data_IF_122861054499
#
_entry.id   IF_122861054499
#
_cell.length_a   1.000
_cell.length_b   1.000
_cell.length_c   1.000
_cell.angle_alpha   90.00
_cell.angle_beta   90.00
_cell.angle_gamma   90.00
#
_symmetry.space_group_name_H-M   'P 1'
#
loop_
_entity.id
_entity.type
_entity.pdbx_description
1 polymer ?
#
# COMPACT_ATOMS: atom_id res chain seq x y z
N UNK A 1 -22.84 -21.40 -44.36
CA UNK A 1 -24.15 -20.84 -43.88
C UNK A 1 -22.95 -20.72 -42.31
N UNK A 2 -22.40 -19.40 -41.48
CA UNK A 2 -22.26 -19.20 -40.37
C UNK A 2 -23.33 -18.99 -39.35
N UNK A 3 -23.52 -19.52 -38.12
CA UNK A 3 -24.28 -19.17 -37.47
C UNK A 3 -24.06 -17.84 -36.63
N UNK A 4 -25.12 -16.78 -36.98
CA UNK A 4 -24.92 -15.72 -36.46
C UNK A 4 -25.72 -15.45 -34.96
N UNK A 5 -26.07 -16.91 -34.39
CA UNK A 5 -26.54 -16.34 -33.50
C UNK A 5 -25.71 -16.35 -31.93
N UNK A 6 -24.87 -15.25 -31.88
CA UNK A 6 -24.09 -15.02 -30.15
C UNK A 6 -25.32 -13.95 -29.77
N UNK A 7 -26.24 -14.38 -29.23
CA UNK A 7 -26.93 -13.48 -28.52
C UNK A 7 -25.42 -12.56 -27.29
N UNK A 8 -25.25 -11.09 -28.12
CA UNK A 8 -25.01 -10.58 -27.23
C UNK A 8 -25.89 -9.97 -26.02
N UNK A 9 -25.51 -10.71 -25.00
CA UNK A 9 -25.74 -10.43 -23.64
C UNK A 9 -25.50 -8.91 -23.38
N UNK A 10 -26.12 -8.42 -23.10
CA UNK A 10 -26.38 -6.55 -21.90
C UNK A 10 -25.40 -6.55 -20.98
N UNK A 11 -24.42 -5.96 -21.27
CA UNK A 11 -23.65 -5.91 -20.02
C UNK A 11 -24.21 -5.81 -18.86
N UNK A 12 -24.25 -6.74 -17.91
CA UNK A 12 -25.03 -5.93 -16.20
C UNK A 12 -24.12 -5.62 -15.39
N UNK A 13 -23.24 -4.80 -15.94
CA UNK A 13 -22.30 -4.36 -14.89
C UNK A 13 -22.15 -2.64 -15.59
N UNK A 14 -22.86 -2.06 -15.07
CA UNK A 14 -22.33 -0.63 -14.59
C UNK A 14 -22.91 0.06 -13.43
N UNK A 15 -22.27 0.15 -12.48
CA UNK A 15 -22.60 0.91 -11.16
C UNK A 15 -23.69 2.07 -11.51
N UNK A 16 -24.43 2.37 -10.56
CA UNK A 16 -25.56 3.45 -10.83
C UNK A 16 -24.54 4.82 -10.57
N UNK A 17 -24.31 5.67 -11.05
CA UNK A 17 -24.05 6.99 -11.09
C UNK A 17 -23.69 7.04 -9.77
N UNK A 18 -25.12 7.32 -9.35
CA UNK A 18 -24.52 7.49 -7.49
C UNK A 18 -24.17 6.68 -6.61
N UNK A 19 -23.37 5.55 -7.08
CA UNK A 19 -22.43 4.60 -6.28
C UNK A 19 -21.42 5.24 -5.83
N UNK A 20 -20.67 6.42 -7.53
CA UNK A 20 -19.40 7.05 -7.20
C UNK A 20 -19.82 8.15 -6.40
N UNK A 21 -20.82 9.10 -6.45
CA UNK A 21 -21.18 10.55 -5.97
C UNK A 21 -22.02 10.94 -5.38
N UNK A 22 -22.46 9.69 -4.28
CA UNK A 22 -23.38 10.16 -3.66
C UNK A 22 -23.27 9.87 -2.16
N UNK A 23 -22.78 11.26 -1.14
CA UNK A 23 -21.86 10.98 0.07
C UNK A 23 -22.90 10.17 0.82
N UNK A 24 -24.19 9.70 0.91
CA UNK A 24 -24.63 9.16 1.40
C UNK A 24 -24.30 7.49 1.42
N UNK A 25 -23.90 6.67 0.10
CA UNK A 25 -23.57 5.59 -0.02
C UNK A 25 -22.06 5.96 0.26
N UNK A 26 -21.45 6.89 -0.07
CA UNK A 26 -19.96 7.00 0.55
C UNK A 26 -19.88 6.77 1.98
N UNK A 27 -20.42 7.12 2.46
CA UNK A 27 -20.96 7.06 3.87
C UNK A 27 -21.21 5.56 4.55
N UNK A 28 -21.72 5.19 3.73
CA UNK A 28 -22.24 3.76 4.02
C UNK A 28 -21.12 2.91 4.01
N UNK A 29 -20.35 3.16 2.65
CA UNK A 29 -19.03 2.64 2.06
C UNK A 29 -17.68 2.75 3.39
N UNK A 30 -17.69 3.33 3.77
CA UNK A 30 -16.62 3.53 4.65
C UNK A 30 -16.95 2.51 6.21
N UNK A 31 -18.52 2.73 6.22
CA UNK A 31 -18.64 1.78 7.67
C UNK A 31 -18.87 0.39 7.33
N UNK A 32 -18.95 0.02 6.47
CA UNK A 32 -19.36 -1.58 6.07
C UNK A 32 -18.25 -2.09 4.97
N UNK A 33 -16.98 -1.27 3.95
CA UNK A 33 -16.20 -1.97 3.58
C UNK A 33 -15.28 -1.04 4.03
N UNK A 34 -14.70 -0.29 4.37
CA UNK A 34 -13.31 0.01 5.09
C UNK A 34 -13.61 -0.20 6.75
N UNK A 35 -14.46 0.12 7.38
CA UNK A 35 -13.91 -0.19 8.71
C UNK A 35 -14.16 -1.64 8.78
N UNK A 36 -15.21 -2.58 8.71
CA UNK A 36 -15.05 -4.08 8.36
C UNK A 36 -14.34 -4.72 7.57
N UNK A 37 -13.50 -4.09 6.97
CA UNK A 37 -12.06 -4.36 5.96
C UNK A 37 -11.41 -4.93 6.87
N UNK A 38 -10.08 -5.70 5.56
CA UNK A 38 -8.77 -6.01 6.25
C UNK A 38 -7.73 -4.89 7.41
N UNK A 39 -8.40 -3.22 7.52
CA UNK A 39 -7.26 -2.47 8.17
C UNK A 39 -6.04 -2.48 7.84
N UNK A 40 -5.54 -2.43 6.76
CA UNK A 40 -3.89 -2.55 6.71
C UNK A 40 -3.23 -1.25 7.05
N UNK A 41 -2.23 -1.16 8.03
CA UNK A 41 -1.24 0.09 8.90
C UNK A 41 -0.31 0.35 8.45
N UNK A 42 0.62 -0.61 7.21
CA UNK A 42 2.01 -0.06 6.76
C UNK A 42 2.52 -1.81 7.30
N UNK A 43 3.55 -1.91 6.54
CA UNK A 43 4.65 -3.09 6.66
C UNK A 43 5.96 -3.07 7.61
N UNK A 44 5.96 -4.13 8.14
CA UNK A 44 6.80 -4.49 9.29
C UNK A 44 8.75 -3.77 8.80
N UNK A 45 8.75 -4.04 7.40
CA UNK A 45 9.84 -3.15 7.24
C UNK A 45 9.90 -1.70 7.09
N UNK A 46 9.19 -0.80 7.35
CA UNK A 46 8.71 0.65 7.91
C UNK A 46 9.24 0.71 9.52
N UNK A 47 9.47 -0.26 10.28
CA UNK A 47 10.34 -0.51 11.40
C UNK A 47 10.89 -1.22 11.96
N UNK A 48 11.99 -1.96 11.30
CA UNK A 48 13.00 -3.07 10.96
C UNK A 48 13.52 -3.62 12.29
N UNK A 49 13.90 -2.73 13.00
CA UNK A 49 14.73 -2.35 14.43
C UNK A 49 13.67 -1.90 15.57
N UNK A 50 14.29 -3.06 16.71
CA UNK A 50 13.42 -2.44 18.10
C UNK A 50 13.65 -1.20 18.27
N UNK A 51 12.49 0.07 18.42
CA UNK A 51 12.82 1.10 19.13
C UNK A 51 12.35 1.99 17.64
N UNK A 52 12.41 1.21 16.58
CA UNK A 52 11.94 1.80 15.90
C UNK A 52 10.43 2.04 15.56
N UNK A 53 10.01 3.58 15.26
CA UNK A 53 8.64 3.78 15.30
C UNK A 53 8.27 4.30 13.89
N UNK A 54 7.23 4.80 13.19
CA UNK A 54 6.68 4.97 11.82
C UNK A 54 5.17 6.07 12.75
N UNK A 55 5.48 7.37 12.27
CA UNK A 55 4.13 7.71 12.36
C UNK A 55 2.80 7.61 11.04
N UNK A 56 1.82 6.96 10.80
CA UNK A 56 1.39 7.10 9.94
C UNK A 56 0.95 8.29 8.86
N UNK A 57 1.74 8.59 7.77
CA UNK A 57 0.92 9.38 7.45
C UNK A 57 -0.65 9.92 6.92
N UNK A 58 -0.65 8.85 6.47
CA UNK A 58 -2.73 8.61 6.07
C UNK A 58 -3.18 8.56 6.92
N UNK A 59 -3.34 8.63 8.39
CA UNK A 59 -3.65 8.99 9.19
C UNK A 59 -3.31 10.40 9.92
N UNK A 60 -2.81 11.09 9.41
CA UNK A 60 -2.08 12.60 10.20
C UNK A 60 -1.32 12.26 10.97
N UNK A 61 -0.75 11.10 11.49
CA UNK A 61 0.50 10.96 12.28
C UNK A 61 -0.53 10.71 13.51
N UNK A 62 -1.73 11.08 13.88
CA UNK A 62 -2.21 10.23 15.17
C UNK A 62 -2.17 8.66 15.51
N UNK A 63 -1.64 7.73 14.79
CA UNK A 63 -1.04 6.67 15.10
C UNK A 63 0.44 6.55 14.73
N UNK A 64 1.23 5.33 14.97
CA UNK A 64 2.40 4.78 14.68
C UNK A 64 2.08 3.04 14.64
N UNK A 65 3.51 2.62 13.77
CA UNK A 65 3.91 1.54 14.17
C UNK A 65 4.53 1.69 15.38
N UNK A 66 4.93 0.67 16.27
CA UNK A 66 6.60 0.69 17.00
C UNK A 66 6.98 -0.54 17.02
N UNK A 67 8.05 -1.20 16.83
CA UNK A 67 8.79 -2.11 17.01
C UNK A 67 9.32 -1.99 18.43
N UNK A 68 8.64 -3.03 19.48
CA UNK A 68 8.93 -3.80 21.05
C UNK A 68 9.61 -4.54 20.98
N UNK A 69 9.93 -4.88 22.19
CA UNK A 69 11.07 -6.53 21.96
C UNK A 69 9.61 -7.63 22.02
N UNK A 70 8.31 -7.67 21.86
CA UNK A 70 7.37 -7.97 22.08
C UNK A 70 6.86 -8.30 20.54
N UNK A 71 7.42 -7.25 19.59
CA UNK A 71 6.95 -7.49 18.09
C UNK A 71 6.45 -5.97 17.60
N UNK A 72 5.85 -5.90 17.00
CA UNK A 72 5.44 -4.62 16.16
C UNK A 72 4.02 -4.46 16.78
N UNK A 73 3.94 -3.00 17.22
CA UNK A 73 2.47 -2.69 18.13
C UNK A 73 1.99 -1.78 17.41
N UNK A 74 0.66 -1.21 17.41
CA UNK A 74 0.21 -0.20 16.77
C UNK A 74 -0.52 0.58 18.17
N UNK A 75 0.45 1.85 17.81
CA UNK A 75 0.23 2.77 19.36
C UNK A 75 -0.65 3.97 19.04
N UNK A 76 -1.58 4.73 20.03
CA UNK A 76 -2.05 6.00 19.79
C UNK A 76 -0.78 7.04 19.75
N UNK A 77 -0.38 7.85 18.46
CA UNK A 77 0.46 8.80 19.31
C UNK A 77 -0.05 10.17 19.06
N UNK A 78 -1.12 9.91 20.08
CA UNK A 78 -1.56 11.41 20.63
C UNK A 78 -1.53 11.29 21.98
N UNK A 79 -0.78 12.06 23.07
CA UNK A 79 -0.43 12.31 23.96
C UNK A 79 -1.97 12.60 25.16
N UNK A 80 -2.14 12.11 25.69
CA UNK A 80 -3.21 11.84 26.82
C UNK A 80 -3.57 13.24 27.85
N UNK A 81 -2.50 13.92 27.94
CA UNK A 81 -2.75 15.01 28.56
C UNK A 81 -3.28 16.63 27.53
N UNK A 82 -2.77 16.97 26.62
CA UNK A 82 -3.38 17.66 25.67
C UNK A 82 -2.96 17.35 24.14
N UNK A 83 -3.76 16.02 23.77
CA UNK A 83 -4.03 15.86 22.65
C UNK A 83 -2.21 16.02 21.51
N UNK A 84 -0.90 16.73 21.76
CA UNK A 84 -0.21 16.57 20.77
C UNK A 84 0.29 15.57 20.18
N UNK A 85 0.80 15.65 19.28
CA UNK A 85 1.24 14.02 18.39
C UNK A 85 2.51 14.22 18.47
N UNK A 86 2.76 12.76 19.35
CA UNK A 86 4.34 12.87 19.96
C UNK A 86 5.23 12.38 19.33
N UNK A 87 5.27 11.47 18.30
CA UNK A 87 6.17 11.12 17.18
C UNK A 87 6.20 11.65 15.56
N UNK A 88 6.62 11.60 14.93
CA UNK A 88 6.96 12.15 13.43
C UNK A 88 7.61 11.60 12.27
N UNK A 89 7.10 11.08 11.41
CA UNK A 89 8.03 10.26 10.71
C UNK A 89 8.48 9.56 11.26
N UNK A 90 9.80 8.93 10.56
CA UNK A 90 9.93 7.53 10.74
C UNK A 90 11.30 7.85 11.64
N UNK A 91 11.27 7.04 13.00
CA UNK A 91 12.67 6.77 13.26
C UNK A 91 13.13 6.25 14.67
N UNK A 92 13.82 6.17 15.41
CA UNK A 92 14.17 5.30 16.38
C UNK A 92 13.76 6.14 17.68
N UNK A 93 13.20 5.54 19.14
CA UNK A 93 12.98 5.41 20.39
C UNK A 93 14.37 5.75 21.15
N UNK A 94 15.50 5.70 21.06
CA UNK A 94 16.73 5.09 21.72
C UNK A 94 17.70 6.11 21.11
N UNK A 95 17.42 6.86 20.01
CA UNK A 95 18.46 7.58 19.49
C UNK A 95 18.20 8.91 19.64
N UNK A 96 17.62 9.24 21.12
CA UNK A 96 17.58 10.50 22.09
C UNK A 96 17.52 9.90 23.69
N UNK A 97 17.46 9.32 24.07
CA UNK A 97 16.88 9.16 25.04
C UNK A 97 16.76 7.56 25.28
N UNK A 98 16.12 6.99 26.57
CA UNK A 98 15.59 6.02 27.49
C UNK A 98 14.94 4.37 26.73
N UNK A 99 14.45 5.25 25.22
CA UNK A 99 13.61 4.01 24.24
C UNK A 99 12.10 3.94 24.93
N UNK A 100 11.72 5.16 25.53
CA UNK A 100 10.47 5.51 25.83
C UNK A 100 9.32 6.58 25.13
N UNK A 101 8.19 6.37 25.05
CA UNK A 101 7.47 7.22 24.04
C UNK A 101 7.33 8.74 24.97
N UNK A 102 8.25 9.91 24.57
CA UNK A 102 8.41 10.83 25.30
C UNK A 102 7.11 12.03 24.77
N UNK A 103 6.40 12.59 24.78
CA UNK A 103 5.85 13.99 25.08
C UNK A 103 6.40 14.94 24.81
N UNK A 104 7.05 15.94 23.60
CA UNK A 104 7.61 16.80 23.59
C UNK A 104 7.11 18.04 23.90
N UNK A 105 5.84 18.46 24.43
CA UNK A 105 5.34 19.56 25.33
C UNK A 105 5.84 19.51 26.66
N UNK A 106 4.92 18.29 27.38
CA UNK A 106 5.42 18.36 28.91
C UNK A 106 5.94 17.18 29.22
N UNK A 107 6.32 16.87 28.60
CA UNK A 107 7.54 15.16 28.85
C UNK A 107 6.37 14.09 29.51
N UNK A 108 5.28 13.84 28.95
CA UNK A 108 4.59 12.87 29.96
C UNK A 108 5.05 11.50 28.90
N UNK A 109 5.46 10.14 29.72
CA UNK A 109 6.61 9.30 29.35
C UNK A 109 5.37 8.03 29.31
N UNK A 110 5.37 7.46 28.41
CA UNK A 110 4.70 6.43 28.06
C UNK A 110 5.70 5.19 28.08
N UNK A 111 5.34 3.73 28.32
CA UNK A 111 6.27 2.43 28.32
C UNK A 111 6.14 2.32 26.64
N UNK A 112 7.44 1.86 26.06
CA UNK A 112 7.40 1.48 25.12
C UNK A 112 8.44 -0.33 24.49
N UNK A 113 9.43 -0.24 25.67
CA UNK A 113 9.91 -1.37 26.23
C UNK A 113 9.84 -1.89 27.29
N UNK A 114 9.80 -1.51 27.89
CA UNK A 114 9.38 -1.94 29.69
C UNK A 114 8.60 -3.01 29.80
N UNK A 115 8.88 -3.25 31.26
CA UNK A 115 7.63 -4.87 31.57
C UNK A 115 6.54 -4.70 31.54
N UNK A 116 6.15 -3.23 31.51
CA UNK A 116 4.53 -2.61 31.60
C UNK A 116 3.84 -3.34 30.42
N UNK A 117 2.81 -3.07 29.69
CA UNK A 117 2.51 -3.32 28.64
C UNK A 117 2.46 -1.65 28.02
N UNK A 118 2.92 -1.61 26.59
CA UNK A 118 3.06 -0.21 25.18
C UNK A 118 1.91 0.83 25.59
N UNK A 119 2.29 1.68 25.93
CA UNK A 119 1.52 3.39 25.77
C UNK A 119 0.70 3.01 27.27
N UNK A 120 1.52 2.66 28.74
CA UNK A 120 0.74 2.69 30.02
C UNK A 120 2.28 3.88 30.63
N UNK A 121 1.21 4.25 30.86
CA UNK A 121 1.99 5.68 31.23
C UNK A 121 2.93 5.59 32.68
N UNK A 122 3.98 6.04 32.48
CA UNK A 122 5.16 6.11 33.32
C UNK A 122 5.18 7.25 34.50
N UNK A 123 4.97 8.39 33.95
CA UNK A 123 5.13 9.87 34.70
C UNK A 123 4.53 11.02 34.17
N UNK A 124 3.85 11.67 34.78
CA UNK A 124 3.48 13.06 34.44
C UNK A 124 4.17 14.21 35.46
N UNK A 125 4.79 14.89 34.69
CA UNK A 125 5.98 15.48 35.10
C UNK A 125 4.99 16.62 36.35
N UNK A 126 5.31 17.05 37.25
CA UNK A 126 4.02 18.28 38.26
C UNK A 126 3.31 17.74 38.71
N UNK A 127 2.94 15.85 38.15
CA UNK A 127 1.15 15.52 39.26
C UNK A 127 1.79 14.77 40.31
N UNK A 128 1.21 15.09 41.38
CA UNK A 128 1.40 14.47 42.83
C UNK A 128 1.05 12.75 42.65
N UNK A 129 0.31 12.40 41.34
CA UNK A 129 0.30 10.88 41.15
C UNK A 129 -0.25 10.97 39.93
N UNK A 130 0.44 10.07 39.19
CA UNK A 130 0.09 9.51 37.92
C UNK A 130 -1.70 9.08 37.16
N UNK A 131 -1.88 10.26 36.21
CA UNK A 131 -3.22 9.89 36.15
C UNK A 131 -3.34 8.27 35.34
N UNK A 132 -3.94 7.70 35.42
CA UNK A 132 -4.32 6.90 34.84
C UNK A 132 -4.91 6.62 33.56
N UNK A 133 -3.98 7.59 32.41
CA UNK A 133 -4.47 7.79 31.22
C UNK A 133 -3.62 7.50 30.31
N UNK A 134 -3.37 6.05 30.12
CA UNK A 134 -2.67 5.19 29.16
C UNK A 134 -2.65 5.82 27.59
N UNK A 135 -1.51 5.41 26.62
CA UNK A 135 -2.00 5.27 25.35
C UNK A 135 -2.75 4.13 24.51
N UNK A 136 -3.56 4.27 23.90
CA UNK A 136 -4.67 3.44 23.61
C UNK A 136 -3.41 2.55 22.52
N UNK A 137 -3.56 0.88 22.35
CA UNK A 137 -3.09 -0.11 21.64
C UNK A 137 -3.82 -0.89 20.77
N UNK A 138 -3.55 -1.28 19.64
CA UNK A 138 -4.18 -2.11 18.58
C UNK A 138 -3.75 -3.45 18.46
N UNK A 139 -4.42 -4.71 18.48
CA UNK A 139 -4.13 -6.02 18.17
C UNK A 139 -3.32 -5.97 16.50
N UNK A 140 -2.30 -6.16 16.26
CA UNK A 140 -2.35 -6.46 14.91
C UNK A 140 -2.29 -8.28 14.35
N UNK A 141 -2.63 -8.56 12.86
CA UNK A 141 -2.03 -9.79 12.44
C UNK A 141 -1.47 -9.45 11.54
N UNK A 142 -0.64 -10.52 11.08
CA UNK A 142 0.27 -10.27 9.74
C UNK A 142 0.48 -11.13 8.69
N UNK A 143 0.80 -10.60 7.33
CA UNK A 143 0.45 -11.64 5.97
C UNK A 143 1.40 -11.05 5.19
N UNK A 144 2.47 -11.63 5.35
CA UNK A 144 3.88 -11.77 4.33
C UNK A 144 4.64 -10.30 4.79
N UNK A 145 4.65 -9.82 6.13
CA UNK A 145 5.16 -8.14 6.84
C UNK A 145 4.26 -7.30 6.88
N UNK A 146 3.11 -7.49 5.68
CA UNK A 146 2.07 -6.58 5.98
C UNK A 146 1.29 -6.65 7.23
N UNK A 147 1.23 -5.05 7.91
CA UNK A 147 0.32 -5.52 9.43
C UNK A 147 -0.88 -5.32 9.34
N UNK A 148 -1.76 -5.37 10.06
CA UNK A 148 -3.43 -5.37 9.74
C UNK A 148 -3.89 -5.29 11.11
N UNK A 149 -5.02 -4.01 11.26
CA UNK A 149 -5.44 -4.32 12.46
C UNK A 149 -6.81 -5.48 12.75
N UNK A 150 -6.70 -6.08 14.01
CA UNK A 150 -7.45 -7.14 13.91
C UNK A 150 -8.31 -6.65 14.73
N UNK A 151 -9.88 -6.88 13.59
CA UNK A 151 -11.29 -6.52 13.64
C UNK A 151 -12.02 -7.33 13.29
N UNK A 152 -11.53 -8.89 13.10
CA UNK A 152 -12.71 -10.09 12.70
C UNK A 152 -12.31 -10.40 11.56
N UNK A 153 -12.14 -9.72 11.10
CA UNK A 153 -11.30 -10.14 9.30
C UNK A 153 -10.06 -10.83 9.65
N UNK A 154 -10.61 -12.32 8.96
CA UNK A 154 -8.92 -13.20 8.66
C UNK A 154 -8.19 -12.97 7.10
N UNK A 155 -7.32 -12.48 7.66
CA UNK A 155 -6.75 -12.19 6.09
C UNK A 155 -5.60 -13.09 5.80
N UNK A 156 -5.03 -13.77 6.80
CA UNK A 156 -4.49 -15.39 5.95
C UNK A 156 -5.31 -16.28 5.69
N UNK A 157 -6.42 -16.46 6.31
CA UNK A 157 -7.91 -17.14 5.59
C UNK A 157 -8.37 -16.72 4.21
N UNK A 158 -7.88 -15.35 3.72
CA UNK A 158 -8.90 -14.92 2.64
C UNK A 158 -7.76 -15.07 1.45
N UNK A 159 -6.27 -15.08 1.98
CA UNK A 159 -5.38 -15.02 1.37
C UNK A 159 -4.70 -16.01 1.11
N UNK A 160 -5.45 -17.36 1.94
CA UNK A 160 -4.69 -18.60 1.99
C UNK A 160 -4.34 -19.91 0.70
N UNK A 161 -4.85 -19.57 -0.01
CA UNK A 161 -5.41 -20.25 -1.93
C UNK A 161 -4.29 -19.23 -2.76
N UNK A 162 -3.72 -17.91 -2.57
CA UNK A 162 -3.68 -17.18 -3.82
C UNK A 162 -2.67 -17.73 -4.59
N UNK A 163 -2.93 -18.25 -5.69
CA UNK A 163 -1.94 -18.29 -6.42
C UNK A 163 0.01 -17.99 -6.50
N UNK A 164 -0.02 -16.78 -6.71
CA UNK A 164 1.73 -16.18 -6.58
C UNK A 164 2.11 -16.05 -5.11
N UNK A 165 1.56 -16.64 -4.06
CA UNK A 165 1.93 -16.22 -2.49
C UNK A 165 3.58 -16.26 -2.30
N UNK A 166 4.32 -17.49 -2.47
CA UNK A 166 5.41 -17.05 -2.62
C UNK A 166 6.68 -15.79 -3.67
N UNK A 167 5.71 -15.43 -4.58
CA UNK A 167 6.54 -14.40 -5.64
C UNK A 167 6.13 -13.16 -4.59
N UNK A 168 4.82 -13.00 -4.30
CA UNK A 168 4.73 -11.74 -3.19
C UNK A 168 5.41 -11.95 -1.37
N UNK A 169 6.91 -12.24 -2.00
CA UNK A 169 7.80 -12.28 -0.39
C UNK A 169 8.42 -11.09 -0.04
N UNK A 170 8.46 -10.20 0.66
CA UNK A 170 9.48 -9.20 0.95
C UNK A 170 10.67 -9.72 1.72
N UNK A 171 10.88 -10.64 1.70
CA UNK A 171 12.31 -11.40 2.56
C UNK A 171 13.05 -10.88 1.93
N UNK A 172 14.23 -9.81 2.99
CA UNK A 172 15.80 -9.17 1.80
C UNK A 172 15.32 -8.03 0.83
N UNK A 173 14.06 -7.83 1.45
CA UNK A 173 13.41 -6.39 1.00
C UNK A 173 13.48 -4.84 2.34
N UNK A 174 13.85 -3.86 1.69
CA UNK A 174 13.60 -2.94 2.20
C UNK A 174 12.54 -1.54 1.63
N UNK A 175 12.03 -1.11 2.64
CA UNK A 175 11.33 0.08 2.21
C UNK A 175 12.37 1.68 1.96
N UNK A 176 11.94 1.53 0.53
CA UNK A 176 12.83 3.02 0.19
C UNK A 176 12.11 4.07 0.42
N UNK A 177 10.97 3.80 -0.39
CA UNK A 177 10.16 4.97 -0.28
C UNK A 177 8.54 5.21 0.03
N UNK A 178 8.10 6.23 0.60
CA UNK A 178 6.22 6.26 0.62
C UNK A 178 6.01 7.58 0.05
N UNK A 179 4.81 7.28 -1.08
CA UNK A 179 4.60 8.46 -1.63
C UNK A 179 3.33 8.46 -1.58
N UNK A 180 2.76 9.94 -1.44
CA UNK A 180 1.13 10.06 -1.09
C UNK A 180 0.78 10.62 -2.69
N UNK A 181 -0.07 9.96 -3.60
CA UNK A 181 -0.55 10.42 -4.58
C UNK A 181 -2.16 10.99 -4.14
N UNK A 182 -2.26 11.94 -4.61
CA UNK A 182 -3.66 12.56 -4.51
C UNK A 182 -4.51 12.13 -5.68
N UNK A 183 -5.72 11.52 -5.80
CA UNK A 183 -6.68 11.16 -7.14
C UNK A 183 -7.33 11.77 -6.78
N UNK A 184 -8.00 12.78 -8.40
CA UNK A 184 -9.33 13.85 -7.95
C UNK A 184 -10.34 13.13 -8.16
N UNK A 185 -10.86 11.67 -8.40
CA UNK A 185 -11.88 10.76 -8.49
C UNK A 185 -12.12 9.79 -7.35
N UNK A 186 -13.38 9.22 -7.72
CA UNK A 186 -13.74 8.14 -6.42
C UNK A 186 -12.54 6.92 -6.13
N UNK A 187 -12.77 6.55 -5.13
CA UNK A 187 -12.10 5.35 -4.79
C UNK A 187 -12.33 3.83 -5.54
N UNK A 188 -13.90 3.54 -6.08
CA UNK A 188 -14.08 2.81 -6.86
C UNK A 188 -13.44 2.68 -8.55
N UNK A 189 -13.46 3.88 -9.17
CA UNK A 189 -12.99 4.14 -10.24
C UNK A 189 -11.55 3.99 -10.17
N UNK A 190 -10.50 4.44 -9.09
CA UNK A 190 -9.60 4.15 -9.38
C UNK A 190 -9.18 2.04 -9.26
N UNK A 191 -10.13 1.29 -8.35
CA UNK A 191 -9.93 0.18 -8.60
C UNK A 191 -10.44 -0.08 -10.03
N UNK A 192 -11.47 -0.01 -10.39
CA UNK A 192 -11.91 -0.69 -11.70
C UNK A 192 -10.86 -0.49 -12.64
N UNK A 193 -10.49 0.89 -12.98
CA UNK A 193 -9.29 0.95 -13.66
C UNK A 193 -8.01 -0.28 -13.34
N UNK A 194 -7.81 -0.11 -12.54
CA UNK A 194 -6.82 -1.23 -11.77
C UNK A 194 -7.05 -2.47 -12.37
N UNK A 195 -8.71 -2.85 -12.27
CA UNK A 195 -9.25 -4.50 -12.27
C UNK A 195 -8.95 -4.74 -13.24
N UNK A 196 -8.28 -3.86 -14.45
CA UNK A 196 -8.96 -4.57 -16.13
C UNK A 196 -7.10 -4.55 -16.77
N UNK A 197 -6.98 -4.92 -17.80
CA UNK A 197 -6.13 -4.57 -18.61
C UNK A 197 -6.38 -4.29 -19.92
N UNK A 198 -7.44 -3.77 -20.49
CA UNK A 198 -7.53 -3.70 -21.56
C UNK A 198 -7.47 -1.95 -21.91
N UNK A 199 -7.10 -1.40 -21.37
CA UNK A 199 -6.53 0.28 -21.68
C UNK A 199 -5.28 0.04 -21.14
N UNK A 200 -4.62 -1.08 -20.83
CA UNK A 200 -2.89 -1.37 -21.21
C UNK A 200 -1.77 -1.10 -22.34
N UNK A 201 -2.48 -1.75 -23.73
CA UNK A 201 -2.05 -1.55 -24.90
C UNK A 201 -2.25 -0.26 -25.93
N UNK A 202 -3.57 0.15 -25.21
CA UNK A 202 -3.28 1.30 -25.91
C UNK A 202 -3.50 3.00 -25.39
N UNK A 203 -3.79 2.75 -24.05
CA UNK A 203 -3.34 4.02 -23.07
C UNK A 203 -1.57 4.63 -22.73
N UNK A 204 -0.84 3.01 -22.52
CA UNK A 204 -0.04 3.59 -21.40
C UNK A 204 1.48 2.91 -22.68
N UNK A 205 1.55 4.03 -23.50
CA UNK A 205 2.78 3.83 -24.02
C UNK A 205 4.07 2.65 -23.48
N UNK A 206 4.42 3.31 -22.57
CA UNK A 206 5.45 2.57 -21.56
C UNK A 206 5.04 1.43 -21.12
N UNK A 207 3.92 1.25 -20.07
CA UNK A 207 3.97 -0.12 -19.38
C UNK A 207 3.06 -1.19 -20.91
N UNK A 208 2.35 -0.60 -21.41
CA UNK A 208 2.15 -1.56 -22.61
C UNK A 208 3.10 -1.77 -23.86
N UNK A 209 4.13 -1.58 -23.68
CA UNK A 209 5.74 -1.79 -24.06
C UNK A 209 6.68 -2.56 -23.42
N UNK A 210 6.45 -2.89 -21.86
CA UNK A 210 7.24 -3.77 -20.74
C UNK A 210 5.94 -4.91 -20.71
N UNK A 211 4.70 -4.99 -20.65
CA UNK A 211 4.05 -6.31 -20.22
C UNK A 211 3.27 -6.66 -21.38
N UNK A 212 2.74 -7.89 -21.42
CA UNK A 212 1.80 -8.36 -22.53
C UNK A 212 1.03 -9.11 -21.95
N UNK A 213 -0.60 -9.06 -22.43
CA UNK A 213 -1.64 -9.54 -21.93
C UNK A 213 -1.56 -10.68 -23.10
N UNK A 214 -1.29 -11.05 -23.11
CA UNK A 214 -1.35 -12.73 -24.69
C UNK A 214 -1.32 -13.82 -23.58
N UNK A 215 -0.70 -13.78 -22.58
CA UNK A 215 -0.45 -14.52 -21.85
C UNK A 215 -1.29 -14.32 -20.20
N UNK A 216 -2.35 -13.14 -19.69
CA UNK A 216 -2.41 -12.99 -19.10
C UNK A 216 -4.08 -14.31 -18.55
N UNK A 217 -2.84 -14.27 -17.00
CA UNK A 217 -3.76 -15.40 -16.13
C UNK A 217 -4.72 -14.64 -15.44
N UNK A 218 -6.05 -14.88 -15.13
CA UNK A 218 -6.66 -14.07 -13.73
C UNK A 218 -6.99 -15.17 -12.55
N UNK A 219 -6.88 -14.74 -11.52
CA UNK A 219 -7.70 -15.62 -10.84
C UNK A 219 -7.91 -14.82 -9.60
N UNK A 220 -9.52 -15.16 -9.66
CA UNK A 220 -10.59 -13.96 -8.69
C UNK A 220 -11.35 -15.19 -7.54
N UNK A 221 -11.25 -13.94 -6.64
CA UNK A 221 -11.81 -14.81 -5.11
C UNK A 221 -12.80 -13.60 -5.06
N UNK A 222 -13.75 -14.37 -3.87
CA UNK A 222 -14.78 -13.66 -3.13
C UNK A 222 -14.04 -12.30 -2.76
N UNK A 223 -12.65 -12.14 -1.96
CA UNK A 223 -11.87 -11.08 -1.43
C UNK A 223 -10.66 -10.85 -2.04
N UNK A 224 -10.55 -11.03 -3.18
CA UNK A 224 -9.18 -10.73 -4.01
C UNK A 224 -9.21 -11.35 -5.46
N UNK A 225 -8.68 -10.02 -6.34
CA UNK A 225 -8.17 -11.13 -7.66
C UNK A 225 -6.64 -10.65 -7.68
N UNK A 226 -6.25 -11.58 -8.81
CA UNK A 226 -4.71 -11.77 -9.00
C UNK A 226 -4.99 -11.64 -10.34
N UNK A 227 -4.26 -10.39 -11.48
CA UNK A 227 -3.71 -10.97 -12.65
C UNK A 227 -2.01 -11.20 -12.85
N UNK A 228 -1.58 -11.72 -13.71
CA UNK A 228 -0.30 -11.94 -14.18
C UNK A 228 -0.11 -12.11 -15.35
N UNK A 229 0.69 -11.15 -15.86
CA UNK A 229 0.94 -10.99 -16.71
C UNK A 229 2.57 -11.01 -17.65
N UNK A 230 2.86 -11.47 -18.72
CA UNK A 230 3.76 -11.59 -19.32
C UNK A 230 4.78 -10.56 -19.75
N UNK A 231 6.27 -10.64 -20.15
CA UNK A 231 7.07 -9.43 -20.94
C UNK A 231 6.61 -9.23 -21.89
N UNK A 232 6.13 -8.44 -22.75
CA UNK A 232 6.16 -7.88 -23.95
C UNK A 232 7.19 -8.36 -24.72
N UNK A 233 7.48 -8.87 -26.18
CA UNK A 233 8.11 -9.42 -26.75
C UNK A 233 9.78 -8.28 -27.26
N UNK A 234 10.34 -8.65 -26.22
CA UNK A 234 11.50 -8.36 -25.73
C UNK A 234 12.18 -6.68 -26.14
N UNK A 235 12.11 -6.19 -25.11
CA UNK A 235 12.63 -4.79 -24.51
C UNK A 235 13.12 -3.59 -25.45
N UNK A 236 12.99 -4.24 -26.99
CA UNK A 236 13.45 -3.48 -27.93
C UNK A 236 12.99 -1.96 -28.20
N UNK A 237 12.03 -1.63 -28.14
CA UNK A 237 10.82 -0.58 -27.78
C UNK A 237 10.60 -0.04 -26.46
N UNK A 238 10.60 0.81 -25.50
CA UNK A 238 10.29 0.98 -24.45
C UNK A 238 9.16 1.92 -24.00
N UNK A 239 8.56 2.38 -25.55
CA UNK A 239 7.50 3.10 -25.69
C UNK A 239 7.70 4.22 -25.04
N UNK A 240 7.78 4.40 -23.62
CA UNK A 240 8.47 6.22 -23.13
C UNK A 240 10.09 6.17 -22.79
N UNK A 241 10.21 7.04 -22.62
CA UNK A 241 11.68 8.01 -22.55
C UNK A 241 11.75 7.28 -21.12
N UNK A 242 11.07 7.13 -20.30
CA UNK A 242 10.85 6.78 -18.61
C UNK A 242 11.06 5.56 -18.27
N UNK A 243 10.00 4.31 -19.05
CA UNK A 243 10.28 3.22 -19.42
C UNK A 243 11.94 2.61 -20.01
N UNK A 244 11.72 3.29 -20.70
CA UNK A 244 13.70 3.33 -21.78
C UNK A 244 14.61 3.47 -20.36
N UNK A 245 14.53 4.05 -19.59
CA UNK A 245 15.52 3.92 -18.70
C UNK A 245 15.34 2.87 -17.35
N UNK A 246 14.19 2.24 -17.44
CA UNK A 246 14.06 1.46 -16.25
C UNK A 246 14.48 -0.01 -17.27
N UNK A 247 14.09 -0.60 -18.21
CA UNK A 247 14.50 -1.25 -19.14
C UNK A 247 15.90 -1.51 -18.85
N UNK A 248 16.49 -0.19 -19.23
CA UNK A 248 18.35 -0.28 -19.22
C UNK A 248 18.75 -0.85 -17.70
N UNK A 249 17.84 -0.09 -16.56
CA UNK A 249 18.87 -0.29 -15.69
C UNK A 249 17.97 -1.83 -15.09
N UNK A 250 17.35 -2.37 -15.89
CA UNK A 250 16.81 -3.68 -15.02
C UNK A 250 17.27 -4.39 -16.21
N UNK A 251 17.97 -4.31 -17.21
CA UNK A 251 18.72 -5.56 -18.15
C UNK A 251 20.14 -5.56 -17.81
N UNK A 252 21.06 -3.99 -17.38
CA UNK A 252 21.67 -4.00 -16.53
C UNK A 252 22.04 -5.07 -15.59
N UNK A 253 21.07 -4.68 -14.34
CA UNK A 253 20.86 -5.83 -13.28
C UNK A 253 20.95 -6.94 -13.08
N UNK A 254 20.25 -7.17 -14.57
CA UNK A 254 19.91 -9.02 -14.88
C UNK A 254 20.83 -9.49 -16.09
N UNK A 255 21.76 -8.69 -15.74
CA UNK A 255 23.11 -9.61 -16.68
C UNK A 255 22.65 -9.72 -18.65
N UNK A 256 21.54 -8.45 -18.95
CA UNK A 256 20.35 -9.07 -20.12
C UNK A 256 19.87 -10.03 -20.16
N UNK A 257 19.50 -10.61 -19.46
CA UNK A 257 18.47 -11.50 -18.79
C UNK A 257 17.25 -11.00 -18.61
N UNK A 258 15.94 -11.66 -19.43
CA UNK A 258 14.87 -10.74 -19.30
C UNK A 258 14.16 -11.62 -17.86
N UNK A 259 13.10 -10.87 -17.27
CA UNK A 259 12.32 -11.12 -16.37
C UNK A 259 11.55 -12.65 -16.68
N UNK A 260 10.84 -12.76 -15.81
CA UNK A 260 10.16 -14.21 -15.54
C UNK A 260 8.74 -13.93 -15.98
N UNK A 261 8.21 -12.86 -15.57
CA UNK A 261 6.72 -11.71 -15.78
C UNK A 261 7.00 -10.59 -16.01
N UNK A 262 5.98 -10.03 -16.39
CA UNK A 262 6.35 -8.56 -16.75
C UNK A 262 5.50 -8.17 -15.31
N UNK A 263 4.82 -8.31 -15.16
CA UNK A 263 4.11 -7.87 -13.82
C UNK A 263 3.07 -8.94 -12.91
N UNK A 264 2.75 -8.88 -11.83
CA UNK A 264 1.96 -9.33 -10.79
C UNK A 264 1.01 -8.20 -9.96
N UNK A 265 -0.34 -8.34 -10.28
CA UNK A 265 -0.93 -7.64 -9.67
C UNK A 265 -1.93 -7.86 -8.97
N UNK A 266 -2.25 -7.74 -7.66
CA UNK A 266 -2.66 -8.47 -6.24
C UNK A 266 -3.67 -6.91 -6.03
N UNK A 267 -4.69 -7.22 -6.25
CA UNK A 267 -6.34 -6.53 -5.20
C UNK A 267 -6.83 -6.96 -4.33
N UNK A 268 -6.72 -6.88 -3.37
CA UNK A 268 -6.75 -7.37 -1.74
C UNK A 268 -8.02 -6.40 -1.47
N UNK A 269 -9.15 -6.72 -1.58
CA UNK A 269 -10.32 -5.82 -1.24
C UNK A 269 -10.89 -5.46 0.05
N UNK A 270 -11.14 -3.92 0.09
CA UNK A 270 -11.47 -3.06 -0.51
C UNK A 270 -10.21 -2.39 -1.79
N UNK A 271 -9.31 -2.25 -0.70
CA UNK A 271 -8.40 -1.25 -1.00
C UNK A 271 -6.74 -1.09 -1.52
N UNK A 272 -6.29 -2.41 -0.64
CA UNK A 272 -4.78 -3.06 -1.20
C UNK A 272 -5.11 -3.46 -2.36
N UNK A 273 -3.46 -2.78 -3.37
CA UNK A 273 -2.98 -3.31 -4.04
C UNK A 273 -1.45 -3.66 -3.85
N UNK A 274 -0.87 -5.00 -3.82
CA UNK A 274 0.53 -5.93 -3.96
C UNK A 274 0.82 -5.96 -5.48
N UNK A 275 1.90 -5.07 -5.74
CA UNK A 275 2.42 -5.00 -7.16
C UNK A 275 3.72 -5.38 -7.12
N UNK A 276 4.13 -6.74 -7.93
CA UNK A 276 5.50 -7.02 -8.28
C UNK A 276 5.85 -6.79 -9.47
N UNK A 277 6.92 -6.28 -9.54
CA UNK A 277 7.66 -5.71 -11.16
C UNK A 277 8.68 -6.56 -10.49
N UNK A 278 10.24 -6.66 -12.18
CA UNK A 278 11.32 -7.57 -11.48
C UNK A 278 12.50 -6.88 -10.58
N UNK A 279 12.32 -7.43 -9.37
CA UNK A 279 13.46 -6.58 -8.21
C UNK A 279 12.04 -5.87 -7.71
N UNK A 280 11.20 -5.62 -7.90
CA UNK A 280 10.32 -4.69 -6.35
C UNK A 280 9.01 -5.25 -6.41
N UNK A 281 8.59 -4.46 -5.36
CA UNK A 281 7.33 -4.73 -4.94
C UNK A 281 6.81 -4.00 -4.60
N UNK A 282 5.38 -3.00 -4.48
CA UNK A 282 5.17 -1.92 -4.20
C UNK A 282 3.60 -2.39 -3.53
N UNK A 283 3.12 -1.87 -2.33
CA UNK A 283 2.02 -1.79 -1.71
C UNK A 283 1.42 -0.47 -2.03
N UNK A 284 0.45 -0.74 -3.08
CA UNK A 284 -0.75 0.74 -2.94
C UNK A 284 -2.15 0.42 -2.17
N UNK A 285 -2.02 1.86 -1.75
CA UNK A 285 -3.57 1.19 -0.56
C UNK A 285 -4.22 3.06 -0.48
N UNK A 286 -5.58 2.61 -1.18
CA UNK A 286 -6.57 3.74 -1.12
C UNK A 286 -6.92 4.04 0.19
N UNK A 287 -6.69 5.34 0.55
CA UNK A 287 -7.37 6.30 1.71
C UNK A 287 -8.85 7.30 0.77
N UNK A 288 -10.12 6.94 0.77
CA UNK A 288 -11.00 7.75 0.60
C UNK A 288 -11.15 8.98 1.13
N UNK A 289 -11.12 10.46 0.60
CA UNK A 289 -11.29 11.52 1.61
C UNK A 289 -12.24 12.51 1.17
N UNK A 290 -13.35 11.28 0.28
CA UNK A 290 -14.54 11.84 -0.78
C UNK A 290 -15.05 11.42 -1.24
N UNK A 291 -16.51 11.54 -2.11
CA UNK A 291 -16.90 10.81 -3.21
C UNK A 291 -16.06 10.95 -4.29
N UNK A 292 -15.52 12.18 -4.31
CA UNK A 292 -14.24 12.89 -5.62
C UNK A 292 -12.91 12.85 -5.06
N UNK A 293 -12.41 12.26 -4.11
CA UNK A 293 -11.36 12.39 -4.19
C UNK A 293 -11.02 11.31 -3.02
N UNK A 294 -9.75 10.53 -3.57
CA UNK A 294 -8.86 9.29 -2.90
C UNK A 294 -7.51 9.76 -2.72
N UNK A 295 -6.89 8.93 -1.78
CA UNK A 295 -5.17 9.46 -1.43
C UNK A 295 -4.73 7.77 -1.94
N UNK A 296 -4.28 7.50 -2.63
CA UNK A 296 -3.05 6.82 -2.75
C UNK A 296 -1.77 6.71 -2.53
N UNK A 297 -1.29 5.80 -1.22
CA UNK A 297 -0.30 5.61 -0.26
C UNK A 297 0.29 4.58 -0.99
N UNK A 298 1.48 4.75 -1.98
CA UNK A 298 2.45 3.88 -2.69
C UNK A 298 3.52 3.59 -1.52
N UNK A 299 3.87 2.49 -1.24
CA UNK A 299 5.27 1.72 -0.63
C UNK A 299 6.14 1.65 -1.61
N UNK A 300 7.41 1.86 -1.72
CA UNK A 300 8.14 1.11 -2.63
C UNK A 300 9.06 0.40 -2.20
N UNK A 301 9.35 -1.10 -2.42
CA UNK A 301 10.25 -1.88 -1.89
C UNK A 301 11.20 -2.73 -2.78
N UNK A 302 12.27 -3.01 -2.07
CA UNK A 302 13.40 -3.31 -3.33
C UNK A 302 14.30 -3.86 -2.50
N UNK A 303 14.83 -5.39 -2.69
CA UNK A 303 16.24 -5.87 -2.11
C UNK A 303 17.01 -4.83 -1.73
N UNK A 304 17.72 -5.58 -0.88
CA UNK A 304 18.49 -4.70 0.52
C UNK A 304 19.85 -4.56 -0.46
N UNK A 305 20.48 -5.21 -1.56
CA UNK A 305 21.28 -4.73 -2.30
C UNK A 305 21.07 -3.97 -3.28
N UNK A 306 19.67 -3.98 -4.21
CA UNK A 306 19.22 -2.57 -4.56
C UNK A 306 19.06 -1.46 -4.45
N UNK A 307 19.07 -1.33 -3.42
CA UNK A 307 18.60 -0.41 -2.29
C UNK A 307 20.18 0.33 -1.76
N UNK A 308 20.72 -0.57 -1.44
CA UNK A 308 22.43 -0.08 -1.35
C UNK A 308 23.51 0.27 -2.07
N UNK A 309 23.25 -0.54 -3.34
CA UNK A 309 23.94 -0.50 -4.43
C UNK A 309 23.47 0.12 -5.81
N UNK A 310 22.22 -0.15 -6.26
CA UNK A 310 21.95 -0.17 -7.39
C UNK A 310 20.84 1.64 -7.49
N UNK A 311 20.73 2.78 -6.66
CA UNK A 311 19.99 4.05 -6.66
C UNK A 311 19.78 4.61 -7.97
N UNK A 312 20.21 4.34 -8.90
CA UNK A 312 19.16 4.68 -10.58
C UNK A 312 19.03 3.59 -10.71
N UNK A 313 18.70 2.52 -10.35
CA UNK A 313 17.47 0.96 -10.93
C UNK A 313 16.28 1.88 -9.84
N UNK A 314 16.56 2.59 -9.03
CA UNK A 314 14.93 2.61 -8.23
C UNK A 314 14.87 3.69 -8.44
N UNK A 315 15.16 4.52 -8.74
CA UNK A 315 14.80 6.25 -9.62
C UNK A 315 14.22 5.96 -10.68
N UNK A 316 14.78 5.21 -10.96
CA UNK A 316 14.61 4.95 -12.95
C UNK A 316 13.04 3.88 -12.72
N UNK A 317 12.82 2.71 -11.83
CA UNK A 317 11.58 2.17 -11.87
C UNK A 317 10.34 3.29 -11.02
N UNK A 318 10.72 3.78 -10.07
CA UNK A 318 10.25 4.91 -9.39
C UNK A 318 8.94 5.56 -10.41
N UNK A 319 10.38 6.10 -11.17
CA UNK A 319 9.80 6.93 -12.36
C UNK A 319 8.94 6.32 -13.49
N UNK A 320 8.90 5.13 -13.76
CA UNK A 320 8.23 3.92 -14.78
C UNK A 320 6.97 3.94 -13.93
N UNK A 321 6.69 3.66 -12.93
CA UNK A 321 5.44 3.31 -11.66
C UNK A 321 4.87 4.88 -12.05
N UNK A 322 5.41 5.53 -11.51
CA UNK A 322 4.69 7.05 -11.87
C UNK A 322 4.44 7.55 -13.24
N UNK A 323 5.10 7.33 -14.26
CA UNK A 323 4.38 7.64 -15.44
C UNK A 323 3.26 6.92 -15.35
N UNK A 324 2.99 5.15 -15.20
CA UNK A 324 2.02 4.78 -15.27
C UNK A 324 0.52 5.25 -14.26
N UNK A 325 0.88 5.72 -13.29
CA UNK A 325 -0.39 6.53 -12.15
C UNK A 325 -0.73 7.67 -12.60
N UNK A 326 0.01 8.47 -13.46
CA UNK A 326 -0.48 9.55 -13.87
C UNK A 326 -1.74 9.61 -15.10
N UNK A 327 -0.76 8.43 -15.90
CA UNK A 327 -1.64 7.90 -16.61
C UNK A 327 -3.37 7.19 -16.53
N UNK A 328 -2.83 6.48 -15.74
CA UNK A 328 -3.75 6.36 -15.07
C UNK A 328 -5.06 7.42 -14.19
N UNK A 329 -4.45 7.84 -14.02
CA UNK A 329 -5.21 9.43 -13.05
C UNK A 329 -6.34 9.90 -14.63
N UNK A 330 -5.16 10.01 -15.80
CA UNK A 330 -6.27 10.52 -16.81
C UNK A 330 -7.49 9.84 -17.42
N UNK A 331 -7.33 8.92 -17.24
CA UNK A 331 -7.99 7.50 -17.32
C UNK A 331 -9.55 7.79 -16.32
N UNK A 332 -9.12 7.60 -15.35
CA UNK A 332 -9.90 7.96 -13.76
C UNK A 332 -10.54 9.22 -14.16
N UNK A 333 -9.85 10.39 -14.09
CA UNK A 333 -10.70 11.68 -14.62
C UNK A 333 -11.78 12.33 -15.84
N UNK A 334 -11.06 10.99 -16.51
CA UNK A 334 -12.36 11.05 -17.89
C UNK A 334 -13.46 10.65 -17.31
N UNK A 335 -13.15 8.58 -16.65
CA UNK A 335 -14.68 8.41 -16.17
C UNK A 335 -15.30 8.88 -15.43
N UNK A 336 -14.69 9.46 -13.94
CA UNK A 336 -15.31 10.61 -13.02
C UNK A 336 -16.64 11.81 -14.12
N UNK A 337 -15.67 11.84 -14.76
CA UNK A 337 -16.26 13.24 -15.67
C UNK A 337 -17.20 13.34 -16.62
N UNK A 338 -17.58 12.00 -16.94
CA UNK A 338 -18.46 11.18 -17.83
C UNK A 338 -19.94 10.97 -17.16
#
# INVERSE_FOLDING_TARGET
MSDLSLQLQQASSQLPVSAYFDPALYALEMETFFAKGPRYVGHRLAVPEPGDFYALPQEHEGRALLHTPRGVELVSNVCRHRQAVIMKGRGALDAQGSGHIVCPLHRWTYNAAGPQPTGTLLGAPHFAEDPCLNLRTWELQEWNGLLFEKNGRDVATDLAHMGPRSTLDFSGYQLDRVEMHECNYNWKTFIEVYLEDYHVGPFHPGLGNFVTCDDLRWEFKPRYSVQTVGVANRLGRAGSPVYQRWHEQLLKYREGKPPEYGAIWLTYYPHIMVEWYPHVLTVSTLHPMGPHKTMNMIEFYYPEEIVAFEREFVEAQQAAYMETCIEDDEIAERMDAG
#
